data_IF_292048787276
#
_entry.id   IF_292048787276
#
_cell.length_a   1.000
_cell.length_b   1.000
_cell.length_c   1.000
_cell.angle_alpha   90.00
_cell.angle_beta   90.00
_cell.angle_gamma   90.00
#
_symmetry.space_group_name_H-M   'P 1'
#
loop_
_entity.id
_entity.type
_entity.pdbx_description
1 polymer ?
#
# COMPACT_ATOMS: atom_id res chain seq x y z
N UNK A 1 48.87 -3.19 63.57
CA UNK A 1 47.07 -3.86 63.15
C UNK A 1 47.13 -3.23 61.98
N UNK A 2 46.63 -3.65 60.63
CA UNK A 2 45.68 -3.47 59.94
C UNK A 2 46.20 -2.49 58.48
N UNK A 3 46.91 -2.97 57.73
CA UNK A 3 46.46 -1.95 56.20
C UNK A 3 45.16 -2.69 55.49
N UNK A 4 44.69 -2.15 54.21
CA UNK A 4 45.09 -0.73 53.15
C UNK A 4 43.50 -0.78 52.62
N UNK A 5 43.44 0.31 51.79
CA UNK A 5 43.06 -0.12 50.36
C UNK A 5 42.62 1.22 49.59
N UNK A 6 43.28 1.43 48.68
CA UNK A 6 42.78 2.52 47.52
C UNK A 6 41.36 2.19 46.78
N UNK A 7 40.72 2.98 46.93
CA UNK A 7 39.36 3.00 46.11
C UNK A 7 39.61 3.39 44.15
N UNK A 8 39.64 2.01 43.63
CA UNK A 8 39.57 2.73 42.26
C UNK A 8 38.48 2.25 41.93
N UNK A 9 37.84 4.07 41.71
CA UNK A 9 36.28 3.59 40.98
C UNK A 9 36.33 3.59 39.41
N UNK A 10 36.41 1.92 38.85
CA UNK A 10 35.78 1.62 37.62
C UNK A 10 34.61 2.59 37.23
N UNK A 11 34.82 3.78 36.17
CA UNK A 11 34.12 4.33 35.31
C UNK A 11 33.27 3.27 34.31
N UNK A 12 32.25 2.67 34.28
CA UNK A 12 31.50 1.94 33.58
C UNK A 12 31.10 2.81 32.41
N UNK A 13 31.98 2.76 31.48
CA UNK A 13 31.19 3.64 30.42
C UNK A 13 30.26 2.85 29.68
N UNK A 14 29.21 2.99 29.49
CA UNK A 14 28.15 2.38 28.75
C UNK A 14 27.58 2.70 27.43
N UNK A 15 28.42 2.06 26.15
CA UNK A 15 28.37 2.64 24.73
C UNK A 15 27.01 1.82 24.78
N UNK A 16 26.30 2.90 24.32
CA UNK A 16 24.64 2.43 23.98
C UNK A 16 24.81 2.21 22.26
N UNK A 17 25.30 0.79 21.81
CA UNK A 17 24.58 0.67 20.56
C UNK A 17 23.61 0.55 19.53
N UNK A 18 23.23 1.80 19.46
CA UNK A 18 21.72 2.00 18.88
C UNK A 18 21.91 1.40 17.61
N UNK A 19 21.68 0.34 17.70
CA UNK A 19 20.93 -0.76 16.12
C UNK A 19 20.43 0.42 15.36
N UNK A 20 20.75 0.91 14.63
CA UNK A 20 19.46 1.63 13.60
C UNK A 20 18.81 0.12 12.91
N UNK A 21 17.66 -0.45 13.03
CA UNK A 21 17.16 -1.19 12.65
C UNK A 21 16.58 -0.28 11.22
N UNK A 22 16.62 -0.68 10.11
CA UNK A 22 16.41 0.17 8.98
C UNK A 22 14.58 -0.07 9.08
N UNK A 23 14.03 1.06 8.42
CA UNK A 23 12.71 0.93 8.82
C UNK A 23 12.10 -0.12 7.67
N UNK A 24 11.22 -0.55 8.63
CA UNK A 24 10.70 -2.00 7.13
C UNK A 24 9.82 -1.17 6.17
N UNK A 25 10.12 -1.07 4.87
CA UNK A 25 9.70 -0.71 3.41
C UNK A 25 8.55 -2.22 3.73
N UNK A 26 7.72 -1.02 2.71
CA UNK A 26 6.51 -2.37 2.22
C UNK A 26 6.76 -3.64 1.23
N UNK A 27 6.15 -4.35 1.12
CA UNK A 27 6.40 -5.66 0.45
C UNK A 27 6.60 -4.76 -0.98
N UNK A 28 5.80 -3.73 -1.74
CA UNK A 28 5.90 -3.42 -2.82
C UNK A 28 7.56 -2.51 -3.13
N UNK A 29 8.03 -2.44 -2.23
CA UNK A 29 9.50 -1.84 -2.61
C UNK A 29 10.53 -2.94 -3.03
N UNK A 30 10.90 -2.38 -4.10
CA UNK A 30 11.53 -3.36 -4.98
C UNK A 30 10.73 -3.80 -6.25
N UNK A 31 9.34 -4.35 -5.79
CA UNK A 31 8.32 -4.89 -6.89
C UNK A 31 7.51 -3.95 -7.26
N UNK A 32 7.68 -2.45 -8.00
CA UNK A 32 6.42 -1.65 -8.13
C UNK A 32 5.87 -2.65 -9.80
N UNK A 33 6.88 -3.11 -10.38
CA UNK A 33 6.14 -3.54 -11.44
C UNK A 33 5.21 -5.05 -11.62
N UNK A 34 5.56 -5.48 -10.57
CA UNK A 34 4.83 -6.62 -10.02
C UNK A 34 3.39 -6.35 -9.57
N UNK A 35 3.58 -5.31 -8.80
CA UNK A 35 1.92 -4.60 -8.21
C UNK A 35 1.43 -4.43 -9.80
N UNK A 36 2.25 -3.48 -10.71
CA UNK A 36 1.20 -2.99 -12.17
C UNK A 36 0.66 -4.32 -12.35
N UNK A 37 1.61 -5.08 -12.55
CA UNK A 37 1.20 -6.54 -12.94
C UNK A 37 -0.49 -7.31 -12.36
N UNK A 38 -0.45 -7.40 -11.25
CA UNK A 38 -1.51 -7.86 -10.00
C UNK A 38 -2.56 -6.96 -10.26
N UNK A 39 -2.40 -5.33 -10.72
CA UNK A 39 -3.27 -4.43 -10.58
C UNK A 39 -4.13 -4.37 -12.22
N UNK A 40 -3.55 -5.05 -13.01
CA UNK A 40 -3.72 -4.95 -14.35
C UNK A 40 -4.80 -6.68 -14.51
N UNK A 41 -4.56 -7.36 -13.64
CA UNK A 41 -5.18 -8.77 -13.49
C UNK A 41 -6.51 -8.22 -12.08
N UNK A 42 -6.58 -7.11 -11.77
CA UNK A 42 -7.71 -6.51 -10.56
C UNK A 42 -9.41 -6.13 -11.28
N UNK A 43 -10.37 -6.58 -10.49
CA UNK A 43 -11.34 -5.64 -11.13
C UNK A 43 -11.96 -4.90 -11.81
N UNK A 44 -11.32 -3.24 -11.54
CA UNK A 44 -11.71 -2.21 -12.40
C UNK A 44 -10.86 -2.61 -13.55
N UNK A 45 -9.93 -3.03 -13.80
CA UNK A 45 -9.13 -3.13 -15.49
C UNK A 45 -9.47 -4.53 -15.95
N UNK A 46 -9.43 -5.50 -15.40
CA UNK A 46 -10.21 -6.83 -16.01
C UNK A 46 -11.87 -6.84 -16.10
N UNK A 47 -12.50 -6.44 -15.36
CA UNK A 47 -14.19 -6.37 -15.65
C UNK A 47 -14.68 -5.39 -15.81
N UNK A 48 -14.13 -4.09 -15.79
CA UNK A 48 -14.92 -2.99 -15.93
C UNK A 48 -13.28 -2.01 -16.99
N UNK A 49 -12.70 -2.65 -17.83
CA UNK A 49 -11.80 -1.46 -18.78
C UNK A 49 -11.36 -0.53 -18.29
N UNK A 50 -11.30 -0.28 -16.86
CA UNK A 50 -10.54 1.06 -16.30
C UNK A 50 -9.02 0.79 -16.75
N UNK A 51 -7.96 1.50 -16.88
CA UNK A 51 -6.71 1.75 -16.67
C UNK A 51 -6.22 2.44 -15.44
N UNK A 52 -4.60 1.89 -15.11
CA UNK A 52 -4.13 2.85 -14.16
C UNK A 52 -3.79 4.33 -14.85
N UNK A 53 -4.51 5.40 -13.83
CA UNK A 53 -4.31 6.44 -14.11
C UNK A 53 -3.32 7.64 -13.33
N UNK A 54 -2.64 7.00 -11.95
CA UNK A 54 -1.89 7.17 -11.23
C UNK A 54 -1.58 6.26 -10.39
N UNK A 55 0.06 6.05 -9.91
CA UNK A 55 0.15 4.91 -8.87
C UNK A 55 1.25 5.52 -7.84
N UNK A 56 0.72 5.61 -6.69
CA UNK A 56 1.51 6.56 -5.66
C UNK A 56 2.34 5.83 -4.48
N UNK A 57 3.45 5.84 -4.13
CA UNK A 57 3.63 5.14 -2.86
C UNK A 57 3.95 6.48 -1.70
N UNK A 58 3.45 6.00 -0.39
CA UNK A 58 4.12 6.79 0.83
C UNK A 58 5.59 6.60 0.76
N UNK A 59 6.47 7.35 1.33
CA UNK A 59 7.78 7.31 1.52
C UNK A 59 8.74 5.70 1.85
N UNK A 60 7.61 5.04 2.63
CA UNK A 60 8.29 4.12 3.54
C UNK A 60 7.04 2.93 2.97
N UNK A 61 6.98 2.93 2.00
CA UNK A 61 6.03 2.16 0.82
C UNK A 61 5.04 1.32 1.91
N UNK A 62 4.33 1.95 2.86
CA UNK A 62 3.44 1.13 3.62
C UNK A 62 2.07 1.10 2.90
N UNK A 63 1.85 2.16 2.16
CA UNK A 63 0.69 2.20 1.69
C UNK A 63 0.94 2.44 -0.21
N UNK A 64 -0.14 2.50 -1.10
CA UNK A 64 -0.09 3.12 -2.01
C UNK A 64 -1.40 3.18 -2.64
N UNK A 65 -1.82 4.51 -3.23
CA UNK A 65 -2.80 5.39 -3.66
C UNK A 65 -2.84 4.80 -5.34
N UNK A 66 -3.67 3.97 -5.81
CA UNK A 66 -4.18 3.90 -7.25
C UNK A 66 -5.42 4.81 -7.20
N UNK A 67 -5.63 5.21 -8.91
CA UNK A 67 -6.29 5.66 -8.75
C UNK A 67 -6.64 5.55 -10.05
N UNK A 68 -7.74 4.55 -10.69
CA UNK A 68 -8.03 3.51 -11.81
C UNK A 68 -8.95 5.26 -12.92
N UNK A 69 -9.17 4.98 -13.75
CA UNK A 69 -10.00 5.82 -15.08
C UNK A 69 -10.40 5.13 -16.20
N UNK A 70 -11.43 5.49 -16.58
CA UNK A 70 -12.08 4.27 -17.90
C UNK A 70 -12.36 5.48 -18.92
N UNK A 71 -12.04 5.11 -20.00
CA UNK A 71 -11.89 5.96 -21.43
C UNK A 71 -13.19 6.79 -21.31
N UNK A 72 -14.68 6.38 -20.85
CA UNK A 72 -15.44 6.92 -20.72
C UNK A 72 -15.60 8.25 -19.46
N UNK A 73 -14.38 8.54 -18.84
CA UNK A 73 -14.56 9.42 -17.93
C UNK A 73 -14.94 10.60 -18.59
N UNK A 74 -15.83 11.62 -19.02
CA UNK A 74 -15.61 12.63 -19.83
C UNK A 74 -17.08 13.29 -19.21
N UNK A 75 -16.42 14.45 -19.55
CA UNK A 75 -17.21 15.57 -18.62
C UNK A 75 -18.69 16.09 -19.32
N UNK A 76 -18.77 15.69 -21.06
CA UNK A 76 -20.10 15.38 -21.95
C UNK A 76 -20.97 14.49 -22.33
N UNK A 77 -20.60 13.09 -21.25
CA UNK A 77 -21.17 11.94 -21.34
C UNK A 77 -22.10 12.56 -20.14
N UNK A 78 -23.93 11.64 -20.12
CA UNK A 78 -24.28 12.33 -19.05
C UNK A 78 -24.22 10.94 -17.75
N UNK A 79 -24.60 11.58 -16.76
CA UNK A 79 -24.35 10.87 -15.38
C UNK A 79 -24.39 9.50 -15.64
N UNK A 80 -25.48 8.81 -16.48
CA UNK A 80 -25.86 7.38 -16.47
C UNK A 80 -24.57 7.12 -16.67
N UNK A 81 -24.49 7.42 -18.01
CA UNK A 81 -23.14 6.80 -18.83
C UNK A 81 -22.11 7.11 -18.23
N UNK A 82 -21.68 7.82 -17.51
CA UNK A 82 -20.28 8.36 -16.84
C UNK A 82 -19.12 7.53 -16.89
N UNK A 83 -18.33 7.26 -16.21
CA UNK A 83 -17.38 6.08 -15.55
C UNK A 83 -16.76 6.99 -14.91
N UNK A 84 -16.91 7.31 -13.72
CA UNK A 84 -15.55 8.38 -12.92
C UNK A 84 -14.64 7.74 -12.70
N UNK A 85 -13.67 8.13 -11.93
CA UNK A 85 -12.52 7.71 -11.63
C UNK A 85 -12.70 7.30 -10.30
N UNK A 86 -11.88 5.55 -9.96
CA UNK A 86 -11.90 4.89 -8.97
C UNK A 86 -10.39 4.71 -8.31
N UNK A 87 -10.65 4.89 -7.40
CA UNK A 87 -9.44 5.52 -5.89
C UNK A 87 -9.62 4.01 -5.57
N UNK A 88 -8.55 3.81 -5.12
CA UNK A 88 -8.24 2.78 -3.96
C UNK A 88 -6.84 3.39 -2.90
N UNK A 89 -6.90 3.22 -1.64
CA UNK A 89 -5.54 2.96 -0.68
C UNK A 89 -5.64 1.74 -0.40
N UNK A 90 -4.33 1.13 -1.02
CA UNK A 90 -3.79 -0.39 -0.68
C UNK A 90 -2.35 -0.17 0.51
N UNK A 91 -2.97 -0.83 1.71
CA UNK A 91 -1.95 -0.88 2.84
C UNK A 91 -1.39 -2.82 2.84
N UNK A 92 -0.19 -1.77 2.97
CA UNK A 92 0.76 -3.23 3.63
C UNK A 92 0.23 -3.85 4.34
N UNK A 93 0.22 -5.33 4.40
CA UNK A 93 0.02 -6.45 5.99
C UNK A 93 1.71 -6.61 6.25
N UNK A 94 1.67 -7.61 7.46
CA UNK A 94 2.47 -7.99 7.30
C UNK A 94 3.04 -9.47 6.84
N UNK A 95 2.62 -9.87 6.00
CA UNK A 95 2.17 -11.06 5.44
C UNK A 95 2.89 -10.80 3.66
N UNK A 96 3.65 -9.86 3.82
CA UNK A 96 3.89 -9.59 2.36
C UNK A 96 2.47 -9.12 1.66
N UNK A 97 1.78 -8.73 1.60
CA UNK A 97 0.34 -8.51 0.63
C UNK A 97 -0.23 -6.96 0.93
N UNK A 98 -0.36 -6.19 -0.19
CA UNK A 98 -0.97 -5.04 0.07
C UNK A 98 -2.54 -5.84 -0.49
N UNK A 99 -3.40 -4.50 1.12
CA UNK A 99 -4.70 -4.68 0.59
C UNK A 99 -5.58 -3.65 0.87
N UNK A 100 -6.67 -3.29 -0.39
CA UNK A 100 -7.43 -2.35 -0.60
C UNK A 100 -8.95 -2.25 -1.06
N UNK A 101 -9.78 -1.62 -0.64
CA UNK A 101 -11.20 -1.88 -0.89
C UNK A 101 -11.95 -0.36 -1.02
N UNK A 102 -12.88 -0.34 -1.95
CA UNK A 102 -13.41 0.94 -2.33
C UNK A 102 -14.59 0.53 -3.25
N UNK A 103 -15.96 1.33 -2.66
CA UNK A 103 -17.43 1.33 -3.42
C UNK A 103 -17.28 1.29 -4.72
N UNK A 104 -17.76 0.67 -5.53
CA UNK A 104 -18.07 0.80 -7.41
C UNK A 104 -18.73 2.32 -7.38
N UNK A 105 -18.32 2.90 -8.49
CA UNK A 105 -18.34 4.11 -8.45
C UNK A 105 -19.43 4.70 -9.22
N UNK A 106 -20.26 3.90 -9.77
CA UNK A 106 -21.42 3.91 -10.52
C UNK A 106 -22.82 2.63 -10.07
N UNK A 107 -23.36 2.98 -10.66
CA UNK A 107 -24.36 2.04 -10.57
C UNK A 107 -24.34 0.64 -11.67
N UNK A 108 -24.58 -0.78 -11.31
CA UNK A 108 -24.92 -1.69 -12.27
C UNK A 108 -26.38 -2.33 -12.47
N UNK A 109 -27.00 -1.63 -13.23
CA UNK A 109 -28.34 -2.54 -13.33
C UNK A 109 -28.22 -3.94 -12.90
N UNK A 110 -29.50 -4.47 -12.06
CA UNK A 110 -30.36 -5.94 -11.25
C UNK A 110 -29.05 -5.73 -10.20
N UNK A 111 -28.37 -4.74 -9.50
CA UNK A 111 -27.92 -4.76 -7.98
C UNK A 111 -29.13 -3.58 -7.02
N UNK A 112 -28.78 -4.20 -5.47
CA UNK A 112 -29.65 -3.15 -5.05
C UNK A 112 -28.76 -2.30 -4.27
N UNK A 113 -27.30 -2.89 -4.11
CA UNK A 113 -26.22 -2.17 -3.71
C UNK A 113 -25.28 -1.64 -4.47
N UNK A 114 -24.37 -1.25 -4.39
CA UNK A 114 -23.26 -0.65 -5.22
C UNK A 114 -22.07 -1.81 -4.72
N UNK A 115 -21.58 -2.66 -5.31
CA UNK A 115 -20.36 -3.51 -4.25
C UNK A 115 -19.38 -2.90 -3.72
N UNK A 116 -19.00 -3.89 -2.51
CA UNK A 116 -17.32 -3.36 -2.59
C UNK A 116 -16.77 -4.22 -3.13
N UNK A 117 -15.74 -3.49 -3.95
CA UNK A 117 -14.70 -3.96 -4.60
C UNK A 117 -13.43 -4.28 -3.80
N UNK A 118 -12.73 -5.15 -3.77
CA UNK A 118 -11.23 -5.42 -2.64
C UNK A 118 -10.10 -6.07 -4.24
N UNK A 119 -9.13 -5.25 -3.48
CA UNK A 119 -7.40 -5.04 -4.33
C UNK A 119 -6.64 -6.40 -3.42
N UNK A 120 -6.25 -7.31 -3.70
CA UNK A 120 -5.02 -7.67 -2.95
C UNK A 120 -3.87 -8.43 -3.92
N UNK A 121 -2.67 -7.52 -3.34
CA UNK A 121 -1.59 -8.29 -4.24
C UNK A 121 -0.47 -8.47 -3.37
N UNK A 122 0.15 -9.48 -3.59
CA UNK A 122 0.60 -10.75 -2.78
C UNK A 122 2.29 -10.34 -3.65
N UNK A 123 3.26 -10.37 -3.06
CA UNK A 123 5.08 -9.97 -2.89
C UNK A 123 5.50 -11.41 -2.62
N UNK A 124 6.15 -11.89 -3.05
CA UNK A 124 7.17 -12.92 -2.21
C UNK A 124 8.22 -12.18 -1.12
N UNK A 125 8.32 -13.22 0.26
CA UNK A 125 9.10 -12.53 1.30
C UNK A 125 10.37 -12.16 0.83
N UNK A 126 11.18 -11.21 1.64
CA UNK A 126 12.20 -10.25 1.33
C UNK A 126 13.49 -11.41 1.91
#
# INVERSE_FOLDING_TARGET
>A
MKAPIPALLLGAVLTMFVGCASPQRGAAYGHEQELRRQLAESVPMKNYGYTIKELRFTPDYRKALVVFTHPDHREDLDNSSRRPDWEFVLTADEFGRYRGTSGQPFYTPGTANTPAIYITATFPPK
#
